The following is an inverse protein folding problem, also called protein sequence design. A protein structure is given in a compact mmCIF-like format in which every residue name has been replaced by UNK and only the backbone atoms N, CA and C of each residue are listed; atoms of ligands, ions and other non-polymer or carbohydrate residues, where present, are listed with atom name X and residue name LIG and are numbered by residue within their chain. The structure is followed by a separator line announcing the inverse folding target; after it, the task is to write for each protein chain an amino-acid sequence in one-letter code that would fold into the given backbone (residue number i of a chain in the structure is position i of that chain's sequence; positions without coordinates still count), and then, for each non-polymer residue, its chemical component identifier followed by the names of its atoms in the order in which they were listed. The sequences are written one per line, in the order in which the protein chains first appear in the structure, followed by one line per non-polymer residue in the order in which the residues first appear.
data_IF_014104409372
#
_entry.id   IF_014104409372
#
_cell.length_a   1.000
_cell.length_b   1.000
_cell.length_c   1.000
_cell.angle_alpha   90.00
_cell.angle_beta   90.00
_cell.angle_gamma   90.00
#
_symmetry.space_group_name_H-M   'P 1'
#
loop_
_entity.id
_entity.type
_entity.pdbx_description
1 polymer ?
#
# COMPACT_ATOMS: atom_id res chain seq x y z
N UNK A 1 2.47 9.62 -8.06
CA UNK A 1 1.37 9.88 -7.14
C UNK A 1 0.95 8.63 -6.41
N UNK A 2 1.91 7.82 -6.04
CA UNK A 2 1.64 6.58 -5.33
C UNK A 2 1.41 6.85 -3.84
N UNK A 3 2.19 7.77 -3.29
CA UNK A 3 2.10 8.11 -1.87
C UNK A 3 0.68 8.57 -1.51
N UNK A 4 0.14 7.99 -0.44
CA UNK A 4 -1.19 8.34 0.00
C UNK A 4 -2.23 7.33 -0.47
N UNK A 5 -1.87 6.51 -1.45
CA UNK A 5 -2.77 5.51 -1.97
C UNK A 5 -3.15 4.47 -0.93
N UNK A 6 -4.39 4.05 -0.97
CA UNK A 6 -4.87 3.03 -0.06
C UNK A 6 -4.40 1.65 -0.53
N UNK A 7 -3.99 0.81 0.40
CA UNK A 7 -3.51 -0.52 0.04
C UNK A 7 -3.66 -1.49 1.20
N UNK A 8 -3.26 -2.73 0.97
CA UNK A 8 -3.33 -3.77 1.99
C UNK A 8 -2.30 -4.86 1.71
N UNK A 9 -1.77 -5.44 2.77
CA UNK A 9 -0.77 -6.50 2.70
C UNK A 9 -1.30 -7.72 1.92
N UNK A 10 -2.62 -7.76 1.71
CA UNK A 10 -3.27 -8.84 0.97
C UNK A 10 -2.62 -9.06 -0.40
N UNK A 11 -2.05 -8.00 -0.97
CA UNK A 11 -1.42 -8.11 -2.27
C UNK A 11 -2.36 -7.76 -3.40
N UNK A 12 -3.64 -7.69 -3.08
CA UNK A 12 -4.67 -7.35 -4.05
C UNK A 12 -4.57 -5.88 -4.45
N UNK A 13 -4.21 -5.07 -3.47
CA UNK A 13 -4.09 -3.63 -3.66
C UNK A 13 -2.72 -3.14 -3.26
N UNK A 14 -1.65 -3.53 -3.97
CA UNK A 14 -0.29 -3.10 -3.66
C UNK A 14 -0.03 -1.65 -4.11
N UNK A 15 1.14 -1.38 -4.67
CA UNK A 15 1.48 -0.03 -5.10
C UNK A 15 2.17 -0.02 -6.45
N UNK A 16 2.26 1.18 -7.03
CA UNK A 16 2.91 1.39 -8.32
C UNK A 16 4.37 0.98 -8.24
N UNK A 17 4.94 0.60 -9.37
CA UNK A 17 6.34 0.17 -9.42
C UNK A 17 7.27 1.20 -8.77
N UNK A 18 8.05 0.74 -7.80
CA UNK A 18 8.95 1.61 -7.08
C UNK A 18 8.45 1.90 -5.69
N UNK A 19 7.15 2.10 -5.57
CA UNK A 19 6.53 2.38 -4.29
C UNK A 19 6.10 1.07 -3.64
N UNK A 20 5.92 1.06 -2.32
CA UNK A 20 5.53 -0.16 -1.64
C UNK A 20 4.38 0.09 -0.68
N UNK A 21 3.56 -0.94 -0.51
CA UNK A 21 2.41 -0.88 0.36
C UNK A 21 2.84 -0.96 1.81
N UNK A 22 2.66 0.13 2.55
CA UNK A 22 3.05 0.18 3.95
C UNK A 22 1.83 -0.03 4.84
N UNK A 23 1.87 -1.05 5.70
CA UNK A 23 0.76 -1.37 6.60
C UNK A 23 0.48 -0.27 7.63
N UNK A 24 -0.79 0.10 7.74
CA UNK A 24 -1.22 1.13 8.68
C UNK A 24 -1.94 0.46 9.86
N UNK A 25 -2.34 -0.78 9.65
CA UNK A 25 -3.04 -1.52 10.68
C UNK A 25 -2.67 -2.98 10.68
N UNK A 26 -3.68 -3.85 10.76
CA UNK A 26 -3.46 -5.29 10.77
C UNK A 26 -3.12 -5.82 9.39
N UNK A 27 -3.74 -5.22 8.38
CA UNK A 27 -3.52 -5.63 7.00
C UNK A 27 -3.63 -4.43 6.07
N UNK A 28 -4.51 -3.49 6.42
CA UNK A 28 -4.69 -2.30 5.61
C UNK A 28 -3.50 -1.36 5.77
N UNK A 29 -3.24 -0.56 4.74
CA UNK A 29 -2.14 0.36 4.79
C UNK A 29 -2.24 1.42 3.70
N UNK A 30 -1.13 2.05 3.39
CA UNK A 30 -1.08 3.08 2.36
C UNK A 30 0.24 3.03 1.61
N UNK A 31 0.20 3.42 0.36
CA UNK A 31 1.37 3.44 -0.49
C UNK A 31 2.36 4.53 -0.10
N UNK A 32 3.62 4.15 0.00
CA UNK A 32 4.66 5.09 0.35
C UNK A 32 5.89 4.88 -0.53
#
# INVERSE_FOLDING_TARGET
GCAGKSCNILGSDPCDAGCFCLPVGIVAGVCV
#
